data_IF_246612961906
#
_entry.id   IF_246612961906
#
_cell.length_a   1.000
_cell.length_b   1.000
_cell.length_c   1.000
_cell.angle_alpha   90.00
_cell.angle_beta   90.00
_cell.angle_gamma   90.00
#
_symmetry.space_group_name_H-M   'P 1'
#
loop_
_entity.id
_entity.type
_entity.pdbx_description
1 polymer ?
#
# COMPACT_ATOMS: atom_id res chain seq x y z
N UNK A 1 -6.14 -0.78 2.40
CA UNK A 1 -7.31 -2.25 2.34
C UNK A 1 -6.19 -3.41 2.04
N UNK A 2 -5.84 -3.49 1.09
CA UNK A 2 -5.10 -4.54 -0.08
C UNK A 2 -4.34 -5.38 0.74
N UNK A 3 -3.07 -4.43 1.27
CA UNK A 3 -2.13 -5.31 1.89
C UNK A 3 -2.32 -5.76 3.38
N UNK A 4 -3.33 -5.56 3.68
CA UNK A 4 -3.76 -5.97 5.36
C UNK A 4 -4.20 -7.51 4.89
N UNK A 5 -5.56 -7.43 3.68
CA UNK A 5 -5.81 -8.96 3.52
C UNK A 5 -4.40 -9.75 2.93
N UNK A 6 -4.00 -9.28 2.15
CA UNK A 6 -3.01 -9.90 0.81
C UNK A 6 -1.67 -10.45 1.70
N UNK A 7 -1.06 -9.32 3.21
CA UNK A 7 -0.09 -10.13 3.83
C UNK A 7 -0.50 -11.42 4.67
N UNK A 8 -1.27 -11.51 5.29
CA UNK A 8 -1.73 -12.66 5.98
C UNK A 8 -1.83 -13.59 5.12
N UNK A 9 -3.07 -13.55 3.87
CA UNK A 9 -3.02 -14.46 2.89
C UNK A 9 -1.86 -15.36 2.75
N UNK A 10 -0.63 -14.37 2.32
CA UNK A 10 0.51 -14.64 1.83
C UNK A 10 1.33 -15.47 2.97
N UNK A 11 1.13 -15.15 4.25
CA UNK A 11 1.90 -16.12 4.88
C UNK A 11 1.39 -16.84 5.49
N UNK A 12 -0.34 -17.56 5.37
CA UNK A 12 -0.89 -18.27 5.90
C UNK A 12 -0.73 -19.53 4.74
N UNK A 13 -0.71 -18.71 3.39
CA UNK A 13 -0.88 -19.37 2.22
C UNK A 13 0.72 -20.16 1.93
N UNK A 14 1.51 -19.37 2.56
CA UNK A 14 2.94 -20.07 2.05
C UNK A 14 3.28 -21.10 3.90
N UNK A 15 2.90 -21.16 4.50
CA UNK A 15 2.93 -22.27 5.84
C UNK A 15 2.32 -22.91 5.30
N UNK A 16 0.98 -23.16 4.75
CA UNK A 16 0.24 -23.89 3.87
C UNK A 16 0.90 -25.04 2.71
N UNK A 17 1.48 -24.25 1.62
CA UNK A 17 2.70 -24.83 0.89
C UNK A 17 3.78 -25.31 1.51
N UNK A 18 4.59 -25.18 2.62
CA UNK A 18 5.58 -25.87 3.01
C UNK A 18 4.48 -26.99 3.87
N UNK A 19 3.25 -27.21 4.49
CA UNK A 19 2.96 -28.20 5.47
C UNK A 19 2.68 -29.59 4.28
N UNK A 20 2.47 -28.73 3.09
CA UNK A 20 1.75 -29.69 1.92
C UNK A 20 2.91 -30.47 1.39
N UNK A 21 4.21 -29.71 1.09
CA UNK A 21 5.17 -29.82 0.51
C UNK A 21 6.01 -30.99 1.50
N UNK A 22 5.68 -30.80 2.96
CA UNK A 22 5.86 -31.86 4.01
C UNK A 22 5.70 -32.95 3.89
N UNK A 23 4.20 -32.82 3.77
CA UNK A 23 3.59 -34.37 3.44
C UNK A 23 3.40 -35.39 2.30
N UNK A 24 4.36 -34.57 1.38
CA UNK A 24 4.68 -34.64 0.00
C UNK A 24 5.64 -35.86 0.59
N UNK A 25 6.53 -36.07 1.27
CA UNK A 25 7.53 -37.12 1.85
C UNK A 25 6.86 -38.30 2.24
N UNK A 26 5.81 -38.05 2.70
CA UNK A 26 5.17 -39.71 2.52
C UNK A 26 4.21 -40.37 1.35
N UNK A 27 3.57 -39.28 1.05
CA UNK A 27 2.78 -39.26 -0.19
C UNK A 27 2.66 -37.92 -1.03
N UNK A 28 2.62 -39.26 -2.54
CA UNK A 28 3.19 -38.05 -3.75
C UNK A 28 2.04 -36.65 -3.74
N UNK A 29 2.67 -35.68 -4.11
CA UNK A 29 1.99 -34.61 -4.02
C UNK A 29 0.67 -34.21 -5.42
N UNK A 30 -0.45 -34.28 -4.40
CA UNK A 30 -1.64 -34.56 -5.30
C UNK A 30 -2.08 -32.95 -6.50
N UNK A 31 -3.24 -33.67 -7.44
CA UNK A 31 -3.76 -32.48 -7.38
C UNK A 31 -4.64 -31.54 -6.92
N UNK A 32 -4.96 -32.20 -5.66
CA UNK A 32 -5.43 -31.76 -5.05
C UNK A 32 -5.01 -30.43 -3.81
N UNK A 33 -3.80 -30.89 -3.60
CA UNK A 33 -2.67 -29.88 -3.00
C UNK A 33 -2.32 -28.88 -3.87
N UNK A 34 -2.27 -29.20 -5.54
CA UNK A 34 -2.21 -27.98 -6.43
C UNK A 34 -3.93 -27.37 -6.24
N UNK A 35 -4.69 -28.02 -6.55
CA UNK A 35 -5.87 -27.30 -6.77
C UNK A 35 -5.99 -26.18 -5.28
N UNK A 36 -5.51 -26.37 -3.96
CA UNK A 36 -5.38 -25.90 -2.89
C UNK A 36 -4.59 -24.53 -2.52
N UNK A 37 -3.30 -24.69 -3.31
CA UNK A 37 -2.51 -23.48 -3.76
C UNK A 37 -2.78 -22.81 -5.21
N UNK A 38 -3.71 -23.19 -5.83
CA UNK A 38 -4.54 -22.53 -6.79
C UNK A 38 -5.35 -21.65 -6.43
N UNK A 39 -6.45 -22.20 -5.30
CA UNK A 39 -7.74 -21.34 -4.11
C UNK A 39 -6.94 -20.43 -4.07
N UNK A 40 -6.08 -20.26 -3.31
CA UNK A 40 -5.25 -19.47 -2.60
C UNK A 40 -4.44 -18.16 -3.40
N UNK A 41 -3.79 -18.61 -5.16
CA UNK A 41 -3.51 -17.67 -6.05
C UNK A 41 -4.95 -16.95 -6.59
N UNK A 42 -5.98 -17.03 -6.61
CA UNK A 42 -7.02 -17.14 -6.74
C UNK A 42 -7.65 -15.83 -5.94
N UNK A 43 -7.49 -15.48 -4.37
CA UNK A 43 -7.85 -14.96 -3.70
C UNK A 43 -6.61 -13.69 -3.85
N UNK A 44 -5.65 -13.98 -4.37
CA UNK A 44 -4.67 -12.68 -4.24
C UNK A 44 -5.16 -11.32 -5.28
N UNK A 45 -5.92 -12.89 -6.54
CA UNK A 45 -6.30 -11.70 -8.05
C UNK A 45 -7.63 -10.87 -7.23
N UNK A 46 -8.33 -11.17 -6.26
CA UNK A 46 -9.09 -10.18 -5.45
C UNK A 46 -9.07 -9.18 -4.37
N UNK A 47 -7.38 -9.75 -3.92
CA UNK A 47 -7.11 -8.39 -3.50
C UNK A 47 -5.77 -7.69 -3.74
N UNK A 48 -4.44 -8.24 -4.08
CA UNK A 48 -3.53 -7.92 -4.87
C UNK A 48 -2.51 -8.53 -5.41
N UNK A 49 -2.56 -7.96 -7.41
CA UNK A 49 -1.63 -9.04 -8.12
C UNK A 49 -0.30 -9.01 -7.93
N UNK A 50 0.05 -8.15 -7.05
CA UNK A 50 1.59 -8.46 -6.79
C UNK A 50 1.82 -9.41 -5.74
N UNK A 51 1.07 -9.75 -5.07
CA UNK A 51 1.20 -11.05 -4.35
C UNK A 51 1.38 -12.11 -4.74
N UNK A 52 0.03 -11.90 -5.45
CA UNK A 52 0.19 -13.30 -6.46
C UNK A 52 1.36 -13.65 -6.96
N UNK A 53 1.92 -12.83 -7.64
CA UNK A 53 3.35 -13.22 -8.02
C UNK A 53 4.59 -13.58 -7.25
N UNK A 54 4.87 -13.02 -6.20
CA UNK A 54 5.34 -13.41 -5.01
C UNK A 54 5.11 -14.94 -4.58
N UNK A 55 3.90 -15.07 -3.85
CA UNK A 55 3.44 -15.98 -3.79
C UNK A 55 3.93 -17.14 -4.13
N UNK A 56 3.79 -17.44 -6.20
CA UNK A 56 3.90 -18.17 -6.95
C UNK A 56 5.72 -18.54 -6.69
N UNK A 57 6.17 -17.18 -6.39
CA UNK A 57 7.48 -17.55 -6.08
C UNK A 57 8.13 -18.20 -4.76
N UNK A 58 7.64 -17.44 -3.96
CA UNK A 58 7.45 -18.28 -2.86
C UNK A 58 7.38 -19.92 -2.66
N UNK A 59 5.88 -20.58 -3.55
CA UNK A 59 6.11 -22.29 -3.53
C UNK A 59 7.34 -22.57 -4.09
N UNK A 60 7.57 -21.84 -5.23
CA UNK A 60 8.64 -22.62 -5.98
C UNK A 60 9.90 -22.26 -5.15
N UNK A 61 10.10 -21.70 -4.42
CA UNK A 61 11.26 -21.80 -3.22
C UNK A 61 10.99 -22.50 -2.31
N UNK A 62 10.13 -22.91 -1.93
CA UNK A 62 9.54 -23.68 -0.80
C UNK A 62 9.95 -25.34 -1.40
N UNK A 63 9.26 -25.43 -2.18
CA UNK A 63 9.58 -26.76 -3.64
C UNK A 63 11.04 -27.20 -3.79
N UNK A 64 11.79 -26.10 -4.06
CA UNK A 64 13.77 -26.34 -4.63
C UNK A 64 13.74 -26.64 -2.54
N UNK A 65 13.75 -25.75 -2.06
CA UNK A 65 14.44 -26.16 -0.41
C UNK A 65 13.90 -27.96 0.04
N UNK A 66 12.93 -28.52 -1.03
CA UNK A 66 12.62 -29.78 -0.25
C UNK A 66 12.91 -30.98 -1.09
N UNK A 67 13.41 -31.11 -2.04
CA UNK A 67 13.32 -31.73 -2.86
C UNK A 67 14.78 -32.08 -3.76
N UNK A 68 15.45 -33.84 -4.01
CA UNK A 68 16.65 -33.78 -4.34
C UNK A 68 17.08 -33.42 -5.85
N UNK A 69 18.43 -33.02 -6.37
CA UNK A 69 18.75 -32.05 -7.34
C UNK A 69 18.16 -32.11 -9.07
N UNK A 70 17.79 -32.76 -9.42
CA UNK A 70 17.35 -33.43 -10.76
C UNK A 70 15.97 -33.02 -11.31
N UNK A 71 15.18 -33.17 -9.77
CA UNK A 71 13.90 -32.90 -9.57
C UNK A 71 13.49 -31.47 -9.43
N UNK A 72 14.78 -30.69 -8.84
CA UNK A 72 13.89 -29.08 -8.64
C UNK A 72 13.83 -28.43 -10.11
N UNK A 73 14.45 -28.22 -10.82
CA UNK A 73 14.02 -27.46 -12.07
C UNK A 73 12.34 -27.70 -12.02
N UNK A 74 12.26 -29.19 -12.53
CA UNK A 74 11.24 -29.23 -12.88
C UNK A 74 9.74 -28.50 -12.33
N UNK A 75 9.78 -28.79 -10.99
CA UNK A 75 9.50 -28.37 -9.94
C UNK A 75 9.37 -27.17 -9.34
N UNK A 76 10.35 -26.39 -9.58
CA UNK A 76 10.12 -24.76 -9.56
C UNK A 76 9.35 -24.36 -11.18
N UNK A 77 9.84 -25.02 -12.34
CA UNK A 77 9.08 -24.01 -13.33
C UNK A 77 7.89 -24.68 -13.52
N UNK A 78 7.13 -26.20 -12.98
CA UNK A 78 6.00 -26.10 -12.64
C UNK A 78 5.33 -25.61 -11.61
N UNK A 79 5.98 -24.88 -10.74
CA UNK A 79 5.00 -23.90 -9.75
C UNK A 79 5.13 -23.21 -10.04
N UNK A 80 6.07 -22.38 -11.20
CA UNK A 80 5.63 -20.77 -11.46
C UNK A 80 4.44 -20.79 -12.42
N UNK A 81 4.23 -22.21 -13.67
CA UNK A 81 3.36 -22.31 -14.27
C UNK A 81 1.69 -22.02 -13.93
N UNK A 82 1.27 -22.35 -12.92
CA UNK A 82 -0.13 -21.59 -12.65
C UNK A 82 -0.05 -20.34 -12.14
N UNK A 83 1.05 -19.79 -11.61
CA UNK A 83 1.21 -17.99 -11.38
C UNK A 83 1.32 -17.51 -12.22
N UNK A 84 2.41 -17.68 -13.36
CA UNK A 84 2.56 -16.84 -14.87
C UNK A 84 1.10 -17.38 -15.46
N UNK A 85 0.39 -18.13 -15.73
CA UNK A 85 -0.88 -18.15 -16.54
C UNK A 85 -1.52 -17.67 -15.89
N UNK A 86 -2.40 -17.79 -14.63
CA UNK A 86 -2.83 -16.77 -14.06
C UNK A 86 -2.87 -15.34 -14.43
N UNK A 87 -1.27 -15.07 -13.71
CA UNK A 87 -0.58 -13.27 -14.45
C UNK A 87 -1.07 -13.29 -16.08
N UNK A 88 -0.61 -14.32 -16.97
CA UNK A 88 -0.68 -13.78 -18.51
C UNK A 88 -2.18 -14.00 -18.68
N UNK A 89 -2.77 -14.54 -18.09
CA UNK A 89 -4.70 -14.70 -18.53
C UNK A 89 -4.99 -13.56 -18.28
N UNK A 90 -4.96 -12.61 -16.72
CA UNK A 90 -5.06 -11.37 -16.03
C UNK A 90 -4.84 -10.24 -17.16
N UNK A 91 -3.74 -10.59 -17.56
CA UNK A 91 -3.18 -9.07 -18.32
C UNK A 91 -3.36 -9.38 -19.84
N UNK A 92 -3.69 -11.03 -20.30
CA UNK A 92 -4.32 -10.68 -21.62
C UNK A 92 -5.46 -10.57 -21.64
N UNK A 93 -6.77 -10.95 -20.51
CA UNK A 93 -7.90 -10.19 -20.47
C UNK A 93 -8.02 -8.85 -20.24
N UNK A 94 -7.25 -8.15 -19.66
CA UNK A 94 -7.03 -6.58 -19.61
C UNK A 94 -6.59 -6.45 -20.50
N UNK A 95 -5.74 -6.40 -21.15
CA UNK A 95 -5.20 -5.79 -22.43
C UNK A 95 -5.99 -6.14 -23.28
N UNK A 96 -7.09 -7.28 -23.94
CA UNK A 96 -7.86 -7.62 -24.70
C UNK A 96 -8.88 -6.87 -24.30
N UNK A 97 -9.29 -6.87 -23.21
CA UNK A 97 -10.70 -6.13 -22.85
C UNK A 97 -10.85 -4.70 -22.91
N UNK A 98 -9.49 -4.10 -23.15
CA UNK A 98 -9.52 -2.66 -22.93
C UNK A 98 -9.97 -2.08 -24.36
N UNK A 99 -11.12 -1.56 -24.35
CA UNK A 99 -11.20 -0.75 -25.60
C UNK A 99 -10.84 0.64 -25.98
N UNK A 100 -10.16 0.63 -27.13
CA UNK A 100 -9.86 1.99 -27.80
C UNK A 100 -10.56 2.55 -26.69
N UNK A 101 -9.90 4.00 -26.32
CA UNK A 101 -10.10 4.77 -25.52
C UNK A 101 -10.80 5.10 -24.23
N UNK A 102 -10.83 3.93 -23.50
CA UNK A 102 -11.28 3.62 -22.23
C UNK A 102 -9.74 4.03 -21.38
N UNK A 103 -8.77 4.02 -21.61
CA UNK A 103 -7.60 4.09 -20.98
C UNK A 103 -7.51 6.04 -21.01
N UNK A 104 -7.66 6.86 -20.06
CA UNK A 104 -7.47 8.34 -19.40
C UNK A 104 -6.22 8.85 -19.93
N UNK A 105 -6.14 10.20 -20.75
CA UNK A 105 -4.79 10.58 -20.57
C UNK A 105 -4.10 10.57 -19.76
N UNK A 106 -4.40 11.00 -18.24
CA UNK A 106 -4.18 11.05 -17.01
C UNK A 106 -3.46 9.73 -16.86
N UNK A 107 -4.43 8.30 -17.15
CA UNK A 107 -3.54 6.99 -16.94
C UNK A 107 -2.60 6.62 -17.98
N UNK A 108 -2.45 7.02 -19.08
CA UNK A 108 -1.57 6.83 -19.96
C UNK A 108 -0.41 7.27 -19.34
N UNK A 109 -0.13 9.45 -19.05
CA UNK A 109 0.72 9.48 -18.55
C UNK A 109 1.73 8.51 -17.48
N UNK A 110 0.55 8.22 -16.73
CA UNK A 110 1.24 7.01 -15.52
C UNK A 110 1.65 6.18 -15.70
N UNK A 111 1.31 5.35 -17.09
CA UNK A 111 1.94 4.39 -17.42
C UNK A 111 3.02 4.34 -17.88
N UNK A 112 3.38 5.97 -18.39
CA UNK A 112 4.53 6.26 -19.40
C UNK A 112 5.83 6.84 -18.60
N UNK A 113 5.25 7.05 -16.79
CA UNK A 113 5.97 7.86 -16.18
C UNK A 113 7.47 7.20 -15.73
N UNK A 114 8.79 7.48 -15.82
CA UNK A 114 9.77 6.32 -15.19
C UNK A 114 9.65 6.39 -13.84
N UNK A 115 10.05 4.83 -13.72
CA UNK A 115 9.84 4.31 -12.45
C UNK A 115 10.82 5.03 -11.51
N UNK A 116 10.14 5.52 -10.27
CA UNK A 116 11.10 6.46 -9.52
C UNK A 116 11.57 5.36 -8.54
N UNK A 117 12.72 5.75 -8.63
CA UNK A 117 14.14 4.72 -8.22
C UNK A 117 14.80 5.25 -7.10
N UNK A 118 14.65 4.94 -5.65
CA UNK A 118 15.06 5.53 -4.58
C UNK A 118 16.87 4.90 -4.25
N UNK A 119 18.03 5.50 -4.24
CA UNK A 119 19.37 4.89 -3.60
C UNK A 119 19.09 4.03 -2.75
N UNK A 120 19.85 3.07 -2.45
CA UNK A 120 20.36 1.92 -1.56
C UNK A 120 19.99 2.10 -0.18
N UNK A 121 21.06 3.23 0.11
CA UNK A 121 21.21 3.83 1.01
C UNK A 121 19.95 4.63 1.89
N UNK A 122 18.90 5.35 1.30
CA UNK A 122 17.57 5.97 1.45
C UNK A 122 16.88 5.16 1.43
N UNK A 123 16.58 3.77 1.01
CA UNK A 123 16.06 2.71 0.98
C UNK A 123 15.78 2.27 2.33
N UNK A 124 17.25 2.06 3.00
CA UNK A 124 17.66 1.30 4.26
C UNK A 124 17.17 2.16 5.38
N UNK A 125 17.49 4.04 5.25
CA UNK A 125 17.13 4.87 6.14
C UNK A 125 15.66 4.56 6.46
N UNK A 126 14.90 4.23 5.31
CA UNK A 126 13.31 4.12 5.71
C UNK A 126 12.77 3.28 6.14
N UNK A 127 13.28 1.99 6.43
CA UNK A 127 13.04 0.75 7.23
C UNK A 127 12.09 1.09 8.60
N UNK A 128 12.81 1.71 9.22
CA UNK A 128 12.05 1.87 10.38
C UNK A 128 10.70 2.81 10.58
N UNK A 129 10.43 3.44 9.11
CA UNK A 129 9.08 3.80 9.22
C UNK A 129 8.21 2.92 7.99
N UNK A 130 8.67 2.41 7.31
CA UNK A 130 8.11 0.87 6.41
C UNK A 130 7.74 0.11 7.51
N UNK A 131 8.41 -0.20 8.42
CA UNK A 131 8.04 -1.16 9.36
C UNK A 131 6.98 -0.99 10.67
N UNK A 132 7.65 -0.07 11.36
CA UNK A 132 6.82 0.76 12.06
C UNK A 132 6.06 2.05 12.26
N UNK A 133 5.73 2.69 10.93
CA UNK A 133 5.29 4.05 10.54
C UNK A 133 6.50 5.24 10.89
N UNK A 134 5.84 6.01 9.92
CA UNK A 134 7.04 7.43 9.89
C UNK A 134 6.37 8.48 10.86
N UNK A 135 6.58 7.85 11.87
CA UNK A 135 6.40 8.68 13.13
C UNK A 135 7.50 10.64 13.04
N UNK A 136 6.85 11.45 14.01
CA UNK A 136 7.55 12.39 13.92
C UNK A 136 9.13 12.13 14.85
N UNK A 137 8.99 10.83 15.39
CA UNK A 137 9.82 11.16 16.56
C UNK A 137 10.66 10.05 15.95
N UNK A 138 11.65 9.65 17.01
CA UNK A 138 12.92 8.14 16.57
C UNK A 138 12.07 7.33 17.22
N UNK A 139 11.18 6.50 17.50
CA UNK A 139 10.32 5.58 18.05
C UNK A 139 10.85 4.31 16.94
N UNK A 140 10.35 4.70 15.64
CA UNK A 140 10.33 3.73 14.66
C UNK A 140 12.43 3.06 15.20
N UNK A 141 12.96 3.85 15.13
CA UNK A 141 14.60 3.45 15.48
C UNK A 141 14.73 2.67 16.76
N UNK A 142 14.28 3.30 17.72
CA UNK A 142 14.38 2.44 18.73
C UNK A 142 13.46 0.63 18.67
N UNK A 143 12.17 1.04 17.91
CA UNK A 143 11.24 -0.32 18.09
C UNK A 143 12.73 -1.29 16.52
N UNK A 144 13.09 -0.82 15.70
CA UNK A 144 13.82 -1.86 14.80
C UNK A 144 14.96 -2.29 15.72
N UNK A 145 15.84 -1.57 16.24
CA UNK A 145 16.69 -2.20 17.61
C UNK A 145 16.32 -3.26 18.17
N UNK A 146 15.03 -3.04 19.10
CA UNK A 146 14.31 -3.82 20.09
C UNK A 146 14.09 -5.36 19.12
N UNK A 147 13.37 -4.88 18.11
CA UNK A 147 13.24 -6.36 16.82
C UNK A 147 14.49 -6.72 17.00
N UNK A 148 15.69 -5.94 16.21
CA UNK A 148 17.08 -6.73 15.64
C UNK A 148 17.54 -7.75 17.01
N UNK A 149 17.56 -6.94 18.22
CA UNK A 149 18.02 -7.28 19.82
C UNK A 149 17.23 -8.63 19.91
N UNK A 150 15.83 -8.62 19.99
CA UNK A 150 14.47 -10.15 19.88
C UNK A 150 15.57 -11.31 19.07
N UNK A 151 15.67 -10.93 17.56
CA UNK A 151 16.10 -11.76 16.60
C UNK A 151 17.94 -12.59 16.91
N UNK A 152 18.49 -11.77 17.58
CA UNK A 152 19.46 -11.78 17.58
C UNK A 152 19.44 -12.76 18.99
N UNK A 153 18.82 -12.46 20.38
CA UNK A 153 18.70 -13.23 21.18
C UNK A 153 17.68 -15.09 20.50
N UNK A 154 16.99 -14.79 20.10
CA UNK A 154 16.21 -16.13 19.65
C UNK A 154 17.17 -17.16 18.88
N UNK A 155 18.30 -16.38 18.14
CA UNK A 155 19.24 -16.93 17.24
C UNK A 155 19.91 -17.31 18.16
N UNK A 156 20.56 -16.48 19.56
CA UNK A 156 22.24 -17.03 20.52
C UNK A 156 20.99 -18.18 21.44
N UNK A 157 19.96 -18.06 21.88
CA UNK A 157 18.94 -19.45 22.80
C UNK A 157 18.43 -20.43 22.15
N UNK A 158 18.51 -20.39 20.50
CA UNK A 158 17.86 -21.18 19.71
C UNK A 158 18.56 -23.13 20.65
N UNK A 159 17.65 -23.72 20.27
CA UNK A 159 17.89 -25.19 20.14
C UNK A 159 18.89 -25.92 18.97
N UNK A 160 20.11 -26.39 19.24
CA UNK A 160 20.52 -27.11 18.24
C UNK A 160 19.91 -28.41 17.48
N UNK A 161 19.84 -27.86 16.58
CA UNK A 161 18.62 -29.10 15.80
C UNK A 161 19.77 -29.95 14.96
N UNK A 162 19.63 -31.16 14.91
CA UNK A 162 20.41 -32.21 14.04
C UNK A 162 20.29 -32.59 12.62
N UNK A 163 19.20 -31.92 12.03
CA UNK A 163 18.57 -32.01 10.66
C UNK A 163 20.30 -31.63 10.03
N UNK A 164 20.47 -32.89 8.81
CA UNK A 164 21.83 -32.41 7.96
C UNK A 164 21.62 -31.41 6.90
N UNK A 165 20.04 -30.96 6.52
CA UNK A 165 19.76 -30.28 5.54
C UNK A 165 19.53 -28.38 5.34
N UNK A 166 21.06 -27.96 5.55
CA UNK A 166 21.18 -26.52 5.61
C UNK A 166 19.72 -26.13 4.53
N UNK A 167 19.69 -25.79 3.59
CA UNK A 167 18.72 -24.95 2.71
C UNK A 167 17.63 -25.29 3.23
N UNK A 168 16.87 -26.31 3.64
CA UNK A 168 15.51 -26.34 4.23
C UNK A 168 15.40 -25.92 6.03
N UNK A 169 16.68 -25.88 6.48
CA UNK A 169 16.46 -25.35 7.48
C UNK A 169 16.31 -23.54 7.71
N UNK A 170 17.23 -23.17 6.45
CA UNK A 170 17.26 -21.92 6.13
C UNK A 170 16.26 -21.55 5.18
N UNK A 171 15.15 -21.97 4.56
CA UNK A 171 14.04 -21.81 3.73
C UNK A 171 13.36 -20.46 3.77
N UNK A 172 13.10 -20.31 4.93
CA UNK A 172 12.34 -19.01 5.61
C UNK A 172 13.19 -17.53 5.57
N UNK A 173 14.34 -18.09 6.29
CA UNK A 173 15.43 -17.26 6.33
C UNK A 173 16.00 -16.49 5.22
N UNK A 174 16.35 -17.75 4.05
CA UNK A 174 16.88 -17.30 2.73
C UNK A 174 15.24 -16.35 1.90
N UNK A 175 14.30 -16.91 1.78
CA UNK A 175 13.16 -16.24 0.98
C UNK A 175 12.78 -15.10 1.38
N UNK A 176 13.10 -14.73 3.13
CA UNK A 176 13.03 -13.33 3.92
C UNK A 176 14.19 -12.61 2.95
N UNK A 177 15.21 -13.02 3.02
CA UNK A 177 16.78 -12.44 1.68
C UNK A 177 15.94 -12.15 0.57
N UNK A 178 15.39 -12.63 -0.51
CA UNK A 178 14.93 -12.40 -1.74
C UNK A 178 14.10 -11.60 -1.61
N UNK A 179 13.25 -11.37 -0.64
CA UNK A 179 12.63 -10.57 -0.58
C UNK A 179 13.23 -9.14 -0.56
N UNK A 180 13.77 -8.70 0.90
CA UNK A 180 14.58 -8.03 0.95
C UNK A 180 15.46 -7.35 -0.10
N UNK A 181 16.31 -8.21 -1.15
CA UNK A 181 16.65 -8.06 -1.87
C UNK A 181 16.12 -7.50 -3.14
N UNK A 182 14.87 -8.16 -3.15
CA UNK A 182 13.57 -7.55 -4.31
C UNK A 182 13.22 -6.08 -3.67
N UNK A 183 13.07 -5.98 -2.57
CA UNK A 183 12.89 -4.19 -1.56
C UNK A 183 14.08 -3.87 -2.53
N UNK A 184 15.33 -3.95 -2.42
CA UNK A 184 16.33 -3.00 -2.67
C UNK A 184 16.52 -2.78 -3.81
N UNK A 185 16.47 -3.86 -5.44
CA UNK A 185 16.70 -3.60 -6.53
C UNK A 185 14.67 -2.71 -7.38
N UNK A 186 14.03 -3.17 -6.43
CA UNK A 186 12.76 -2.93 -7.10
C UNK A 186 12.43 -1.37 -7.13
N UNK A 187 11.84 -0.54 -8.13
CA UNK A 187 11.11 0.88 -7.97
C UNK A 187 10.64 0.70 -6.84
N UNK A 188 10.64 2.23 -6.33
CA UNK A 188 9.59 2.75 -5.32
C UNK A 188 8.15 2.90 -5.97
N UNK A 189 8.05 3.60 -7.02
CA UNK A 189 6.87 4.28 -7.44
C UNK A 189 7.10 3.71 -8.92
N UNK A 190 5.87 2.88 -9.59
CA UNK A 190 5.66 3.17 -11.39
C UNK A 190 4.31 2.90 -11.62
N UNK A 191 3.91 4.18 -12.19
CA UNK A 191 2.21 3.97 -12.53
C UNK A 191 1.02 4.62 -11.57
N UNK A 192 1.67 5.18 -10.57
CA UNK A 192 0.37 5.03 -9.69
C UNK A 192 0.51 4.10 -8.21
N UNK A 193 1.30 3.15 -8.56
CA UNK A 193 1.68 2.07 -7.51
C UNK A 193 2.99 2.11 -6.82
N UNK A 194 2.93 1.44 -5.85
CA UNK A 194 4.02 1.65 -4.77
C UNK A 194 4.15 -0.19 -4.86
N UNK A 195 5.75 -0.41 -5.33
CA UNK A 195 6.09 -1.61 -5.25
C UNK A 195 6.98 -1.97 -4.48
N UNK A 196 8.12 -1.56 -4.32
CA UNK A 196 9.24 -1.44 -3.23
C UNK A 196 8.84 -1.45 -1.60
N UNK A 197 7.90 -0.16 -1.10
CA UNK A 197 7.36 0.13 0.00
C UNK A 197 6.41 -1.01 0.20
N UNK A 198 6.25 -2.11 -0.36
CA UNK A 198 5.20 -3.04 0.30
C UNK A 198 5.72 -4.34 0.58
N UNK A 199 7.10 -4.18 -0.23
CA UNK A 199 8.03 -5.77 0.16
C UNK A 199 9.02 -5.75 1.05
N UNK A 200 8.95 -4.53 1.46
CA UNK A 200 9.93 -4.53 2.80
C UNK A 200 9.05 -5.18 4.31
N UNK A 201 7.97 -4.68 4.56
CA UNK A 201 7.16 -5.18 5.72
C UNK A 201 6.93 -6.57 5.53
N UNK A 202 6.98 -6.87 4.20
CA UNK A 202 6.83 -8.14 3.91
C UNK A 202 7.88 -9.45 4.49
N UNK A 203 9.20 -8.72 3.60
CA UNK A 203 10.37 -9.64 3.98
C UNK A 203 10.28 -9.62 5.34
N UNK A 204 10.12 -8.57 6.09
CA UNK A 204 10.74 -8.83 7.95
C UNK A 204 9.79 -9.66 8.41
N UNK A 205 8.33 -9.32 7.70
CA UNK A 205 7.48 -10.71 8.57
C UNK A 205 7.94 -11.75 7.70
N UNK A 206 8.19 -12.33 6.99
CA UNK A 206 8.70 -13.42 6.95
C UNK A 206 10.15 -14.14 7.63
N UNK A 207 10.88 -12.77 7.83
CA UNK A 207 12.07 -12.75 8.88
C UNK A 207 11.73 -13.47 10.03
N UNK A 208 10.23 -13.01 10.68
CA UNK A 208 9.78 -13.71 11.88
C UNK A 208 9.45 -14.94 11.37
N UNK A 209 9.08 -15.48 11.00
CA UNK A 209 8.70 -17.28 10.53
C UNK A 209 10.19 -18.12 10.56
N UNK A 210 11.35 -17.03 10.33
CA UNK A 210 13.02 -18.00 10.06
C UNK A 210 13.33 -17.67 11.27
N UNK A 211 12.66 -16.67 12.32
CA UNK A 211 13.33 -16.56 13.77
C UNK A 211 13.31 -18.67 14.38
N UNK A 212 14.27 -19.22 15.42
CA UNK A 212 14.30 -20.15 15.62
C UNK A 212 13.29 -19.94 17.06
N UNK A 213 12.74 -21.29 17.58
CA UNK A 213 12.44 -21.40 18.48
C UNK A 213 13.43 -21.03 20.10
N UNK A 214 13.69 -20.56 20.83
CA UNK A 214 14.74 -20.40 22.04
C UNK A 214 14.13 -21.48 22.66
N UNK A 215 15.06 -22.20 23.42
CA UNK A 215 15.49 -23.00 24.79
C UNK A 215 14.32 -22.59 25.85
N UNK A 216 13.82 -23.65 26.35
CA UNK A 216 12.63 -23.39 27.14
C UNK A 216 12.81 -22.41 28.28
N UNK A 217 14.00 -22.43 29.20
CA UNK A 217 14.81 -21.29 30.01
C UNK A 217 14.82 -19.91 29.38
N UNK A 218 14.63 -19.63 28.25
CA UNK A 218 15.23 -18.52 27.40
C UNK A 218 13.69 -17.98 27.25
N UNK A 219 12.69 -18.76 26.71
CA UNK A 219 11.68 -18.49 26.19
C UNK A 219 10.91 -17.47 26.60
N UNK A 220 10.74 -16.96 27.96
CA UNK A 220 10.16 -15.97 28.83
C UNK A 220 10.35 -14.99 28.15
N UNK A 221 12.09 -14.55 28.34
CA UNK A 221 12.65 -13.63 27.80
C UNK A 221 12.79 -12.34 26.66
N UNK A 222 12.61 -13.90 25.88
CA UNK A 222 12.57 -13.65 24.08
C UNK A 222 10.86 -13.50 23.89
N UNK A 223 9.68 -14.13 24.43
CA UNK A 223 8.54 -13.44 24.84
C UNK A 223 8.18 -11.78 25.32
N UNK A 224 8.68 -11.86 26.23
CA UNK A 224 8.72 -10.31 27.38
C UNK A 224 8.97 -9.51 25.89
N UNK A 225 10.77 -9.49 25.44
CA UNK A 225 10.74 -8.56 24.35
C UNK A 225 9.91 -8.24 23.25
N UNK A 226 9.36 -9.56 22.63
CA UNK A 226 8.10 -9.25 21.91
C UNK A 226 6.96 -8.56 22.31
N UNK A 227 6.66 -9.05 23.48
CA UNK A 227 5.53 -8.19 24.08
C UNK A 227 5.87 -6.45 24.24
N UNK A 228 7.11 -6.48 24.33
CA UNK A 228 7.73 -4.69 24.73
C UNK A 228 7.52 -4.24 22.98
N UNK A 229 7.93 -5.11 22.19
CA UNK A 229 7.94 -4.28 20.73
C UNK A 229 6.50 -4.00 20.41
N UNK A 230 5.62 -5.64 20.40
CA UNK A 230 4.31 -5.05 19.88
C UNK A 230 3.59 -4.00 20.96
N UNK A 231 3.65 -3.88 22.21
CA UNK A 231 2.81 -2.82 23.16
C UNK A 231 3.53 -1.20 22.26
N UNK A 232 4.47 -1.29 22.42
CA UNK A 232 5.12 0.29 22.20
C UNK A 232 4.75 0.59 20.60
N UNK A 233 4.98 -0.66 20.10
CA UNK A 233 4.23 -0.09 18.61
C UNK A 233 2.50 -0.07 18.52
N UNK A 234 1.69 -0.75 18.69
CA UNK A 234 0.48 -0.40 19.18
C UNK A 234 -0.03 0.94 20.02
N UNK A 235 0.84 1.56 20.91
CA UNK A 235 0.47 2.82 21.88
C UNK A 235 0.74 3.41 20.78
N UNK A 236 2.00 3.37 20.32
CA UNK A 236 2.53 4.40 19.37
C UNK A 236 1.65 4.61 17.79
N UNK A 237 1.17 3.62 17.73
CA UNK A 237 -0.06 3.30 16.31
C UNK A 237 -1.54 4.54 17.06
N UNK A 238 -1.98 4.11 18.32
CA UNK A 238 -3.18 4.30 18.85
C UNK A 238 -3.34 5.67 19.03
N UNK A 239 -2.19 5.86 19.73
CA UNK A 239 -1.54 7.38 20.24
C UNK A 239 -2.35 8.55 18.61
N UNK A 240 -0.85 8.00 17.56
CA UNK A 240 -1.49 8.46 16.28
C UNK A 240 -2.52 8.27 15.65
N UNK A 241 -3.34 7.76 15.82
CA UNK A 241 -5.00 7.80 15.32
C UNK A 241 -5.46 8.58 15.95
N UNK A 242 -5.74 8.72 17.77
CA UNK A 242 -6.40 9.63 18.14
C UNK A 242 -6.31 10.88 17.67
N UNK A 243 -4.84 11.46 18.04
CA UNK A 243 -4.10 12.57 17.20
C UNK A 243 -4.69 12.87 15.88
N UNK A 244 -4.38 11.94 14.80
CA UNK A 244 -5.57 12.08 13.71
C UNK A 244 -6.68 12.62 13.22
N UNK A 245 -7.44 11.44 14.25
CA UNK A 245 -8.76 12.11 14.29
C UNK A 245 -9.19 13.41 14.74
N UNK A 246 -8.70 14.11 15.78
CA UNK A 246 -8.36 15.17 15.97
C UNK A 246 -8.49 16.26 15.05
N UNK A 247 -7.38 16.15 13.88
CA UNK A 247 -6.97 16.75 13.52
C UNK A 247 -7.89 16.72 11.94
N UNK A 248 -8.52 15.41 11.73
CA UNK A 248 -9.31 15.40 11.03
C UNK A 248 -11.17 15.80 11.32
N UNK A 249 -11.33 16.06 12.48
CA UNK A 249 -12.22 16.26 12.78
C UNK A 249 -12.89 18.05 12.14
N UNK A 250 -14.45 18.53 11.68
CA UNK A 250 -15.08 19.12 11.40
C UNK A 250 -15.26 19.19 10.03
N UNK A 251 -14.35 17.98 8.83
CA UNK A 251 -14.62 17.71 7.59
C UNK A 251 -15.82 17.56 7.67
N UNK A 252 -16.87 16.51 8.28
CA UNK A 252 -17.98 15.85 8.44
C UNK A 252 -18.79 16.58 8.18
N UNK A 253 -18.67 17.85 8.97
CA UNK A 253 -19.53 18.66 9.33
C UNK A 253 -19.31 19.79 8.11
N UNK A 254 -18.50 20.13 7.71
CA UNK A 254 -18.24 20.90 6.40
C UNK A 254 -19.34 20.25 5.44
N UNK A 255 -18.87 18.85 5.65
CA UNK A 255 -19.15 17.88 3.65
C UNK A 255 -20.96 18.09 3.87
N UNK A 256 -21.42 17.61 5.14
CA UNK A 256 -22.71 17.42 5.55
C UNK A 256 -23.73 18.61 4.76
N UNK A 257 -23.07 20.19 4.91
CA UNK A 257 -23.72 21.54 4.60
C UNK A 257 -23.41 21.50 2.96
N UNK A 258 -23.02 20.50 2.47
CA UNK A 258 -22.81 20.30 0.43
C UNK A 258 -23.80 19.30 0.15
N UNK A 259 -24.60 20.11 -0.95
CA UNK A 259 -25.81 19.34 -1.79
C UNK A 259 -24.86 18.15 -2.22
N UNK A 260 -26.00 17.68 -2.70
CA UNK A 260 -25.24 16.03 -3.36
C UNK A 260 -25.49 16.14 -4.83
N UNK A 261 -24.51 15.44 -5.65
CA UNK A 261 -24.17 15.38 -7.01
C UNK A 261 -23.15 16.44 -7.52
N UNK A 262 -22.48 17.35 -7.06
CA UNK A 262 -22.13 18.58 -7.50
C UNK A 262 -20.66 17.87 -7.65
N UNK A 263 -19.69 19.38 -7.84
CA UNK A 263 -18.58 19.17 -8.52
C UNK A 263 -18.14 20.04 -7.28
N UNK A 264 -16.95 19.55 -6.94
CA UNK A 264 -16.02 19.36 -5.88
C UNK A 264 -14.45 19.48 -6.54
N UNK A 265 -13.52 20.40 -5.97
CA UNK A 265 -12.53 20.63 -5.68
C UNK A 265 -11.61 20.65 -4.28
N UNK A 266 -10.89 19.57 -4.62
CA UNK A 266 -9.87 19.56 -3.24
C UNK A 266 -8.69 20.00 -3.21
N UNK A 267 -8.42 21.30 -2.71
CA UNK A 267 -7.18 21.43 -2.57
C UNK A 267 -6.47 21.81 -1.62
N UNK A 268 -5.38 20.19 -1.19
CA UNK A 268 -4.88 19.83 0.13
C UNK A 268 -3.68 20.11 0.20
N UNK A 269 -2.98 21.74 0.00
CA UNK A 269 -1.95 22.31 0.54
C UNK A 269 -1.11 21.38 1.38
N UNK A 270 -1.48 20.97 2.41
CA UNK A 270 -1.06 20.81 3.93
C UNK A 270 -1.60 19.35 3.96
N UNK A 271 -0.84 18.03 3.05
CA UNK A 271 -1.39 17.59 2.50
C UNK A 271 -1.15 15.83 3.82
N UNK A 272 -0.17 16.40 4.79
CA UNK A 272 0.93 15.41 5.81
C UNK A 272 -0.29 15.78 7.08
N UNK A 273 -0.01 14.57 7.99
CA UNK A 273 -0.51 14.78 9.69
C UNK A 273 0.52 15.13 10.20
N UNK A 274 0.63 15.78 11.21
CA UNK A 274 1.55 15.73 12.49
C UNK A 274 2.24 14.62 12.97
N UNK A 275 1.16 13.32 13.00
CA UNK A 275 1.60 12.37 13.34
C UNK A 275 1.99 11.27 12.62
N UNK A 276 1.62 11.52 10.82
CA UNK A 276 2.48 10.52 10.00
C UNK A 276 3.64 11.53 9.22
N UNK A 277 4.29 11.94 9.57
CA UNK A 277 5.00 12.69 8.81
C UNK A 277 5.70 11.92 7.05
N UNK A 278 5.82 13.01 5.94
CA UNK A 278 5.99 12.94 4.75
C UNK A 278 4.84 11.56 4.10
N UNK A 279 3.64 11.79 4.52
CA UNK A 279 2.27 10.73 4.26
C UNK A 279 1.34 11.68 4.01
N UNK A 280 0.91 11.81 2.55
CA UNK A 280 0.31 12.55 2.65
C UNK A 280 -1.62 12.01 2.59
N UNK A 281 -1.50 11.71 3.75
CA UNK A 281 -3.10 11.06 4.34
C UNK A 281 -4.28 12.09 4.17
N UNK A 282 -4.01 13.11 3.98
CA UNK A 282 -5.48 14.13 3.73
C UNK A 282 -5.42 14.31 2.17
N UNK A 283 -4.52 14.03 1.23
CA UNK A 283 -4.56 13.95 -0.08
C UNK A 283 -5.79 13.76 -0.93
N UNK A 284 -6.46 12.53 -0.59
CA UNK A 284 -7.84 12.02 -1.04
C UNK A 284 -8.71 12.25 -0.26
N UNK A 285 -9.13 12.97 0.96
CA UNK A 285 -9.92 13.59 1.62
C UNK A 285 -11.37 13.85 0.97
N UNK A 286 -11.16 14.67 -0.30
CA UNK A 286 -12.44 14.86 -1.04
C UNK A 286 -12.94 13.69 -1.34
N UNK A 287 -12.65 12.63 -1.68
CA UNK A 287 -13.18 11.69 -1.58
C UNK A 287 -14.20 10.75 -0.66
N UNK A 288 -14.70 12.04 0.39
CA UNK A 288 -15.46 11.27 1.02
C UNK A 288 -17.04 12.29 0.52
N UNK A 289 -16.51 12.85 0.21
CA UNK A 289 -17.63 14.20 -0.75
C UNK A 289 -18.11 12.94 -1.90
N UNK A 290 -17.43 12.53 -2.65
CA UNK A 290 -18.06 11.33 -3.30
C UNK A 290 -18.41 9.93 -2.87
N UNK A 291 -18.18 9.94 -2.05
CA UNK A 291 -19.01 8.61 -1.52
C UNK A 291 -20.38 8.85 -0.72
N UNK A 292 -19.76 9.93 -0.04
CA UNK A 292 -21.12 10.36 1.05
C UNK A 292 -22.49 11.04 0.02
N UNK A 293 -21.99 11.53 -0.65
CA UNK A 293 -23.05 12.79 -1.67
C UNK A 293 -22.75 12.52 -3.65
N UNK A 294 -21.96 11.18 -3.60
CA UNK A 294 -22.09 11.21 -4.96
C UNK A 294 -21.58 12.08 -6.03
N UNK A 295 -21.15 13.65 -5.62
CA UNK A 295 -20.72 13.89 -6.57
C UNK A 295 -19.39 14.04 -7.29
N UNK A 296 -18.89 14.81 -8.08
CA UNK A 296 -17.71 14.56 -9.01
C UNK A 296 -16.62 15.16 -8.15
N UNK A 297 -15.15 15.25 -7.77
CA UNK A 297 -14.06 15.45 -7.36
C UNK A 297 -12.44 15.70 -8.49
N UNK A 298 -12.29 16.61 -7.95
CA UNK A 298 -10.90 17.30 -8.79
C UNK A 298 -10.44 15.78 -9.50
N UNK A 299 -10.00 15.18 -8.73
CA UNK A 299 -8.90 13.81 -8.85
C UNK A 299 -9.79 12.76 -8.58
N UNK A 300 -10.16 11.48 -9.21
CA UNK A 300 -11.01 10.46 -8.62
C UNK A 300 -9.96 9.27 -8.98
N UNK A 301 -10.12 7.96 -7.86
CA UNK A 301 -9.72 7.39 -8.22
C UNK A 301 -10.10 6.13 -9.70
N UNK A 302 -11.06 7.11 -9.97
CA UNK A 302 -11.71 6.33 -11.28
C UNK A 302 -10.53 6.38 -12.66
N UNK A 303 -9.63 7.39 -12.52
CA UNK A 303 -8.66 7.78 -13.34
C UNK A 303 -7.13 6.17 -13.42
N UNK A 304 -7.34 5.72 -12.22
CA UNK A 304 -6.45 5.12 -11.98
C UNK A 304 -6.50 3.78 -12.49
N UNK A 305 -5.54 2.89 -13.32
CA UNK A 305 -6.15 1.26 -14.20
C UNK A 305 -6.33 0.80 -13.31
N UNK A 306 -6.01 0.60 -12.22
CA UNK A 306 -5.88 -0.50 -10.50
C UNK A 306 -7.37 -0.43 -9.76
N UNK A 307 -7.99 0.55 -10.61
CA UNK A 307 -9.86 0.44 -10.32
C UNK A 307 -10.67 0.22 -11.10
N UNK A 308 -11.47 -0.93 -10.62
CA UNK A 308 -12.19 -1.38 -11.40
C UNK A 308 -13.75 -0.12 -12.18
N UNK A 309 -14.28 0.51 -11.19
CA UNK A 309 -14.57 1.58 -11.49
C UNK A 309 -13.86 2.78 -12.65
N UNK A 310 -14.45 2.99 -13.65
CA UNK A 310 -13.96 3.72 -14.58
C UNK A 310 -15.03 4.97 -15.58
N UNK A 311 -14.64 6.18 -15.78
CA UNK A 311 -15.33 6.88 -16.04
C UNK A 311 -16.08 6.71 -17.75
N UNK A 312 -16.79 6.90 -18.26
CA UNK A 312 -17.20 6.83 -19.42
C UNK A 312 -16.69 7.46 -20.28
N UNK A 313 -16.28 7.52 -21.82
CA UNK A 313 -15.73 8.24 -22.52
C UNK A 313 -15.97 9.47 -22.54
N UNK A 314 -15.20 10.23 -22.93
CA UNK A 314 -15.26 12.11 -22.69
C UNK A 314 -16.07 12.28 -21.28
N UNK A 315 -15.99 11.62 -20.45
CA UNK A 315 -16.27 12.08 -19.06
C UNK A 315 -14.95 12.01 -17.69
N UNK A 316 -13.70 11.73 -18.39
CA UNK A 316 -12.73 12.03 -17.59
C UNK A 316 -12.36 13.88 -17.56
N UNK A 317 -11.89 14.06 -16.36
CA UNK A 317 -11.55 15.70 -16.69
C UNK A 317 -10.23 15.72 -17.16
N UNK A 318 -9.92 14.87 -18.25
CA UNK A 318 -8.30 14.56 -18.91
C UNK A 318 -7.28 16.05 -19.32
N UNK A 319 -8.41 17.48 -19.58
CA UNK A 319 -8.21 18.43 -19.65
C UNK A 319 -7.53 19.02 -18.66
N UNK A 320 -8.40 19.30 -17.36
CA UNK A 320 -7.92 20.02 -16.21
C UNK A 320 -7.16 19.05 -15.65
N UNK A 321 -7.20 17.71 -15.17
CA UNK A 321 -5.72 17.04 -14.86
C UNK A 321 -4.42 17.42 -15.48
N UNK A 322 -4.31 17.58 -16.67
CA UNK A 322 -3.01 18.47 -17.29
C UNK A 322 -2.72 19.71 -16.77
N UNK A 323 -3.54 20.70 -16.14
CA UNK A 323 -2.97 21.83 -15.70
C UNK A 323 -3.26 21.47 -14.44
N UNK A 324 -4.08 20.96 -13.60
CA UNK A 324 -3.82 20.93 -11.91
C UNK A 324 -4.39 19.76 -11.44
N UNK A 325 -3.47 19.17 -10.64
CA UNK A 325 -4.50 17.85 -9.64
C UNK A 325 -4.13 18.04 -8.48
N UNK A 326 -4.45 16.94 -7.60
CA UNK A 326 -4.51 16.83 -6.25
C UNK A 326 -3.07 16.97 -5.47
N UNK A 327 -2.10 16.49 -6.24
CA UNK A 327 -0.68 16.53 -5.70
C UNK A 327 -0.37 18.11 -5.91
N UNK A 328 -0.81 18.80 -6.25
CA UNK A 328 0.22 20.77 -6.88
C UNK A 328 -1.23 21.16 -6.64
N UNK A 329 -2.01 21.68 -5.73
CA UNK A 329 -3.18 22.39 -5.43
C UNK A 329 -2.49 23.85 -5.53
N UNK A 330 -1.13 24.49 -6.00
CA UNK A 330 -0.80 25.07 -5.85
C UNK A 330 -0.49 25.87 -7.43
N UNK A 331 -1.20 24.98 -8.37
CA UNK A 331 -1.38 25.28 -9.30
C UNK A 331 -2.33 25.65 -9.98
N UNK A 332 -3.52 25.42 -9.06
CA UNK A 332 -5.04 25.70 -9.16
C UNK A 332 -4.81 27.52 -9.20
N UNK A 333 -5.69 27.96 -10.22
CA UNK A 333 -6.17 29.08 -10.43
C UNK A 333 -7.34 29.53 -10.25
N UNK A 334 -8.22 29.80 -9.59
CA UNK A 334 -9.85 30.25 -9.26
C UNK A 334 -10.32 31.21 -10.53
N UNK A 335 -9.69 31.90 -11.44
CA UNK A 335 -10.01 31.89 -12.52
C UNK A 335 -10.04 31.68 -13.58
N UNK A 336 -9.09 30.76 -13.89
CA UNK A 336 -9.44 29.72 -14.73
C UNK A 336 -10.08 28.92 -14.77
N UNK A 337 -9.75 28.24 -13.41
CA UNK A 337 -10.52 26.86 -13.09
C UNK A 337 -12.13 26.07 -11.91
N UNK A 338 -12.09 27.59 -11.47
CA UNK A 338 -12.87 27.74 -10.51
C UNK A 338 -14.69 27.64 -11.01
N UNK A 339 -14.95 27.87 -13.00
CA UNK A 339 -15.97 27.62 -13.08
C UNK A 339 -16.28 26.03 -13.26
N UNK A 340 -15.78 25.39 -12.93
CA UNK A 340 -16.25 24.40 -12.97
C UNK A 340 -16.68 23.67 -12.12
N UNK A 341 -16.66 23.98 -10.32
CA UNK A 341 -16.93 23.68 -8.94
C UNK A 341 -17.87 24.41 -8.70
N UNK A 342 -18.76 24.09 -7.75
CA UNK A 342 -19.31 24.27 -6.77
C UNK A 342 -18.89 24.80 -5.68
N UNK A 343 -18.40 23.62 -5.27
CA UNK A 343 -17.46 23.55 -3.91
C UNK A 343 -15.87 23.43 -3.95
N UNK A 344 -15.72 24.15 -2.84
CA UNK A 344 -14.20 24.16 -3.06
C UNK A 344 -13.47 24.12 -1.02
N UNK A 345 -13.54 22.50 -1.18
CA UNK A 345 -12.28 21.87 -0.06
C UNK A 345 -10.87 22.26 0.03
N UNK A 346 -10.79 23.39 1.02
CA UNK A 346 -9.39 23.28 0.94
C UNK A 346 -9.10 22.84 2.32
N UNK A 347 -7.70 22.07 2.59
CA UNK A 347 -6.49 22.35 3.98
C UNK A 347 -5.42 22.96 3.84
N UNK A 348 -5.19 24.43 3.90
CA UNK A 348 -3.79 24.43 4.32
C UNK A 348 -3.81 25.95 5.29
N UNK A 349 -2.89 26.96 5.00
CA UNK A 349 -2.63 28.33 5.66
C UNK A 349 -3.94 29.03 5.10
N UNK A 350 -4.01 30.24 5.92
CA UNK A 350 -4.82 31.65 4.90
C UNK A 350 -3.93 31.90 3.54
N UNK A 351 -2.41 32.11 3.74
CA UNK A 351 -1.67 32.33 2.42
C UNK A 351 -2.10 31.37 1.06
N UNK A 352 -2.24 30.40 2.12
CA UNK A 352 -3.12 29.40 0.55
C UNK A 352 -3.66 29.21 -0.30
N UNK A 353 -5.16 29.82 1.12
CA UNK A 353 -6.20 29.68 0.48
C UNK A 353 -5.91 31.51 -0.46
N UNK A 354 -5.68 32.48 -0.13
CA UNK A 354 -5.40 33.60 -0.61
C UNK A 354 -4.61 33.11 -1.62
N UNK A 355 -3.07 32.79 -2.31
CA UNK A 355 -2.97 32.53 -3.54
C UNK A 355 -4.18 32.08 -4.36
N UNK A 356 -5.07 30.59 -3.99
CA UNK A 356 -5.47 29.76 -5.12
C UNK A 356 -6.89 30.85 -5.47
N UNK A 357 -6.93 31.75 -4.74
CA UNK A 357 -8.37 32.43 -5.00
C UNK A 357 -7.95 33.84 -5.48
N UNK A 358 -6.57 34.28 -5.71
CA UNK A 358 -5.98 35.86 -6.18
C UNK A 358 -6.91 36.47 -5.10
N UNK A 359 -6.50 36.21 -3.92
CA UNK A 359 -7.10 37.31 -2.90
C UNK A 359 -7.86 36.40 -1.99
N UNK A 360 -9.18 37.61 -1.18
CA UNK A 360 -9.94 37.27 -0.15
C UNK A 360 -10.95 36.45 -1.73
N UNK A 361 -11.44 35.23 -0.38
CA UNK A 361 -12.70 34.60 -1.61
C UNK A 361 -14.13 35.10 -1.42
N UNK A 362 -14.14 36.03 -0.61
CA UNK A 362 -15.62 36.77 -0.22
C UNK A 362 -15.57 38.18 -1.69
N UNK A 363 -14.78 37.93 -1.78
CA UNK A 363 -14.45 39.28 -3.06
C UNK A 363 -15.15 38.74 -4.35
N UNK A 364 -15.02 37.01 -4.25
CA UNK A 364 -15.34 36.48 -5.41
C UNK A 364 -16.61 35.98 -5.26
N UNK A 365 -17.43 36.22 -4.43
CA UNK A 365 -18.91 36.06 -3.94
C UNK A 365 -19.23 34.79 -3.44
N UNK A 366 -18.21 34.04 -2.99
CA UNK A 366 -18.08 32.77 -2.59
C UNK A 366 -18.47 32.67 -0.93
N UNK A 367 -19.43 32.06 -0.45
CA UNK A 367 -19.49 31.44 0.79
C UNK A 367 -18.93 30.52 1.80
N UNK A 368 -17.94 31.20 2.88
CA UNK A 368 -17.20 30.45 3.27
C UNK A 368 -16.99 29.73 4.67
N UNK A 369 -17.32 28.59 4.64
CA UNK A 369 -17.20 27.90 6.18
C UNK A 369 -15.97 27.45 6.79
N UNK A 370 -15.88 27.59 8.03
CA UNK A 370 -14.36 26.85 8.46
C UNK A 370 -14.57 25.89 9.67
N UNK A 371 -14.13 24.77 9.71
CA UNK A 371 -13.99 23.67 10.99
C UNK A 371 -12.49 22.85 11.38
N UNK A 372 -11.70 23.46 12.53
CA UNK A 372 -10.48 23.26 12.06
C UNK A 372 -9.39 23.72 11.30
N UNK A 373 -8.47 22.61 10.81
CA UNK A 373 -8.04 23.65 9.85
C UNK A 373 -8.65 23.29 8.02
N UNK A 374 -10.10 23.29 8.24
CA UNK A 374 -10.42 22.99 7.10
C UNK A 374 -11.36 24.26 6.26
N UNK A 375 -11.65 24.49 5.40
CA UNK A 375 -12.30 25.75 4.72
C UNK A 375 -12.95 25.11 3.77
N UNK A 376 -14.70 25.62 3.81
CA UNK A 376 -15.83 25.55 2.55
C UNK A 376 -15.73 26.36 2.13
N UNK A 377 -15.56 26.53 0.86
CA UNK A 377 -16.02 27.32 -0.08
C UNK A 377 -17.10 26.71 -0.58
N UNK A 378 -18.38 28.17 -1.38
CA UNK A 378 -19.07 27.47 -2.03
C UNK A 378 -19.61 28.89 -3.02
N UNK A 379 -19.74 28.61 -4.91
CA UNK A 379 -19.66 29.52 -5.33
C UNK A 379 -21.27 29.46 -5.70
N UNK A 380 -21.66 30.60 -5.89
CA UNK A 380 -23.29 31.42 -6.11
C UNK A 380 -24.26 30.60 -6.98
N UNK A 381 -23.21 30.06 -8.05
CA UNK A 381 -23.62 30.25 -9.34
C UNK A 381 -23.22 28.40 -9.51
N UNK A 382 -23.86 28.07 -10.23
CA UNK A 382 -24.19 26.66 -10.24
C UNK A 382 -22.96 26.50 -11.33
N UNK A 383 -22.09 25.27 -11.32
CA UNK A 383 -21.63 24.93 -12.68
C UNK A 383 -22.19 24.76 -13.87
N UNK A 384 -21.59 25.38 -14.73
CA UNK A 384 -22.46 25.65 -16.33
C UNK A 384 -22.48 23.83 -17.13
#
# INVERSE_FOLDING_TARGET
MDNLLAIPLALGGVAMADALFERSIERPFSWRSWLALAGVCVLFYTVHLQFLLLFAGMVGWIAICRRPPWKRLALWLSALVPGVAACLAVMAYGVLRTAPGVISEYEQRMRRAAPLRLPVTTKLLRLPDLLFGPYPDRTGWVLLGLLALTAVLAVAFRERSSSPDLLFRTRFATLAGWLALLYLILPEFRGGYLIADRVAPFAAMMGVLALPIPIPERRRLVAALVVVVVACQFMQTLSAFLRFRGESAGLEELLAGTEPGQNLAGLIFQRESASWRGMPVYLHFPAYYQVEKGGRILFSFAELFQTSARFRPGKSWDDLLREVNDWNPQLFDYRRHGGRFRYFLVRGTLADVTAAFGGDPARLGLNGRTAGEWWLFESPLPPP
#
